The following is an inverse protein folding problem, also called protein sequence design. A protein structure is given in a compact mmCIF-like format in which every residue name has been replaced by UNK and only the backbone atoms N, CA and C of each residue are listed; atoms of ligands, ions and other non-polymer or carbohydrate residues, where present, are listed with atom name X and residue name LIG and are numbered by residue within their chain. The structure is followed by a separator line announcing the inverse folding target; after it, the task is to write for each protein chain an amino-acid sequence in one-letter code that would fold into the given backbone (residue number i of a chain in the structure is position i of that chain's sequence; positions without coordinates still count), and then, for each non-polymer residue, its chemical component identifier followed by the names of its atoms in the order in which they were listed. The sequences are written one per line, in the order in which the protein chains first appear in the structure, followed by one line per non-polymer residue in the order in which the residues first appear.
data_IF_830059166318
#
_entry.id   IF_830059166318
#
_cell.length_a   1.000
_cell.length_b   1.000
_cell.length_c   1.000
_cell.angle_alpha   90.00
_cell.angle_beta   90.00
_cell.angle_gamma   90.00
#
_symmetry.space_group_name_H-M   'P 1'
#
loop_
_entity.id
_entity.type
_entity.pdbx_description
1 polymer ?
#
# COMPACT_ATOMS: atom_id res chain seq x y z
N UNK A 1 3.43 -4.23 13.88
CA UNK A 1 4.14 -2.66 13.31
C UNK A 1 2.85 -2.81 12.32
N UNK A 2 2.92 -1.45 11.09
CA UNK A 2 2.21 -1.15 9.96
C UNK A 2 3.05 -1.12 8.90
N UNK A 3 1.94 -2.36 7.79
CA UNK A 3 2.53 -2.68 7.05
C UNK A 3 1.79 -1.76 5.77
N UNK A 4 2.85 -2.13 4.34
CA UNK A 4 1.86 -1.06 3.39
C UNK A 4 2.23 -2.01 2.07
N UNK A 5 1.23 -1.92 1.39
CA UNK A 5 1.37 -2.48 0.16
C UNK A 5 0.98 -1.88 -0.90
N UNK A 6 1.62 -1.43 -2.04
CA UNK A 6 1.23 -0.22 -3.14
C UNK A 6 0.37 -1.21 -4.21
N UNK A 7 -0.61 -1.53 -4.48
CA UNK A 7 -1.24 -1.97 -5.54
C UNK A 7 -1.53 -1.26 -6.76
N UNK A 8 -1.63 -1.84 -8.11
CA UNK A 8 -1.77 -1.22 -9.18
C UNK A 8 -3.35 -1.57 -9.79
N UNK A 9 -4.02 -0.58 -10.06
CA UNK A 9 -5.54 -0.86 -10.25
C UNK A 9 -5.39 -1.52 -11.92
N UNK A 10 -6.47 -2.49 -11.84
CA UNK A 10 -6.37 -2.92 -13.21
C UNK A 10 -6.88 -2.20 -14.30
N UNK A 11 -8.36 -1.67 -13.94
CA UNK A 11 -8.88 -0.64 -15.46
C UNK A 11 -7.90 0.86 -15.76
N UNK A 12 -7.77 1.25 -14.15
CA UNK A 12 -6.98 2.57 -14.51
C UNK A 12 -5.50 2.87 -14.30
N UNK A 13 -4.93 1.98 -14.00
CA UNK A 13 -3.74 2.04 -13.67
C UNK A 13 -2.90 2.42 -12.51
N UNK A 14 -4.12 3.35 -12.43
CA UNK A 14 -4.05 4.27 -10.52
C UNK A 14 -2.89 3.13 -9.29
N UNK A 15 -1.74 3.99 -8.85
CA UNK A 15 -1.65 3.13 -7.32
C UNK A 15 -2.24 3.35 -6.40
N UNK A 16 -2.60 2.27 -5.26
CA UNK A 16 -3.13 2.80 -4.44
C UNK A 16 -2.49 2.13 -3.43
N UNK A 17 -2.63 2.50 -2.35
CA UNK A 17 -1.67 1.53 -0.84
C UNK A 17 -2.92 1.60 -0.09
N UNK A 18 -2.56 0.19 0.46
CA UNK A 18 -3.49 -0.68 1.32
C UNK A 18 -2.38 -0.73 2.67
N UNK A 19 -3.02 -0.58 3.98
CA UNK A 19 -2.53 -0.24 4.89
C UNK A 19 -3.00 -1.84 5.65
N UNK A 20 -2.14 -2.50 6.24
CA UNK A 20 -2.25 -3.77 7.28
C UNK A 20 -1.09 -4.15 8.42
N UNK A 21 -0.66 -5.08 8.95
CA UNK A 21 0.45 -5.56 9.51
C UNK A 21 1.23 -6.30 9.50
N UNK A 22 2.48 -6.12 9.85
CA UNK A 22 3.62 -7.08 9.82
C UNK A 22 3.01 -8.10 10.96
N UNK A 23 3.25 -9.90 10.07
CA UNK A 23 2.92 -11.17 11.12
C UNK A 23 4.41 -10.79 11.61
N UNK A 24 4.35 -11.69 12.57
CA UNK A 24 5.72 -12.56 13.50
C UNK A 24 6.61 -12.99 12.76
N UNK A 25 7.83 -12.94 13.44
CA UNK A 25 8.93 -13.92 12.47
C UNK A 25 8.66 -15.21 12.72
N UNK A 26 8.73 -15.92 11.28
CA UNK A 26 8.34 -17.23 10.73
C UNK A 26 6.56 -17.71 11.18
N UNK A 27 6.04 -16.41 10.54
CA UNK A 27 4.53 -16.85 9.92
C UNK A 27 4.61 -16.82 8.30
N UNK A 28 3.71 -18.07 8.12
CA UNK A 28 3.61 -18.28 6.49
C UNK A 28 3.55 -16.91 5.64
N UNK A 29 2.57 -15.79 5.99
CA UNK A 29 2.92 -14.42 5.42
C UNK A 29 3.72 -13.49 6.24
N UNK A 30 4.76 -13.09 5.48
CA UNK A 30 5.20 -11.70 6.02
C UNK A 30 4.13 -10.45 6.49
N UNK A 31 3.25 -10.48 5.82
CA UNK A 31 2.26 -9.12 6.23
C UNK A 31 0.51 -9.62 6.07
N UNK A 32 0.17 -8.85 6.64
CA UNK A 32 -1.53 -8.50 5.92
C UNK A 32 -1.82 -7.97 5.24
N UNK A 33 -2.60 -7.63 4.48
CA UNK A 33 -3.43 -6.15 3.92
C UNK A 33 -5.27 -6.35 4.29
N UNK A 34 -5.34 -4.94 4.10
CA UNK A 34 -6.82 -4.89 4.06
C UNK A 34 -7.21 -4.92 3.15
N UNK A 35 -8.52 -4.98 2.73
CA UNK A 35 -9.39 -5.71 1.28
C UNK A 35 -9.82 -4.53 0.83
N UNK A 36 -9.34 -2.81 1.46
CA UNK A 36 -9.48 -1.77 0.82
C UNK A 36 -8.45 -1.14 0.82
N UNK A 37 -8.09 -0.28 -0.05
CA UNK A 37 -7.07 0.91 0.19
C UNK A 37 -7.52 2.19 0.91
N UNK A 38 -6.34 2.49 1.28
CA UNK A 38 -6.00 3.47 2.74
C UNK A 38 -7.65 4.70 2.41
N UNK A 39 -7.30 4.83 0.87
CA UNK A 39 -8.38 6.16 0.11
C UNK A 39 -9.66 5.47 0.03
N UNK A 40 -9.87 4.38 0.12
CA UNK A 40 -11.09 3.75 0.62
C UNK A 40 -11.64 3.39 -1.40
N UNK A 41 -11.08 3.86 -2.76
CA UNK A 41 -11.55 3.98 -3.80
C UNK A 41 -10.90 2.96 -4.64
N UNK A 42 -9.84 1.66 -3.82
CA UNK A 42 -9.94 0.40 -4.89
C UNK A 42 -10.23 -0.55 -3.80
N UNK A 43 -10.97 -1.65 -4.18
CA UNK A 43 -11.01 -2.94 -3.27
C UNK A 43 -9.78 -3.58 -4.07
N UNK A 44 -8.99 -4.66 -2.68
CA UNK A 44 -7.81 -5.72 -3.26
C UNK A 44 -8.29 -6.80 -4.28
N UNK A 45 -9.89 -6.69 -4.90
CA UNK A 45 -10.29 -7.49 -6.01
C UNK A 45 -9.57 -7.07 -7.30
N UNK A 46 -9.45 -5.66 -7.51
CA UNK A 46 -9.43 -5.14 -8.31
C UNK A 46 -7.99 -4.41 -8.84
N UNK A 47 -7.13 -5.44 -8.10
CA UNK A 47 -5.47 -5.07 -8.24
C UNK A 47 -5.36 -5.90 -9.46
N UNK A 48 -4.13 -5.28 -10.43
CA UNK A 48 -3.78 -6.77 -11.40
C UNK A 48 -2.11 -6.59 -10.98
N UNK A 49 -1.91 -6.13 -9.70
CA UNK A 49 -0.47 -6.41 -9.21
C UNK A 49 0.12 -5.98 -8.07
N UNK A 50 1.10 -5.97 -7.86
CA UNK A 50 1.89 -5.27 -6.40
C UNK A 50 2.98 -4.26 -7.18
N UNK A 51 2.98 -3.37 -6.56
CA UNK A 51 4.41 -2.83 -6.96
C UNK A 51 5.35 -3.01 -5.42
N UNK A 52 4.93 -2.94 -4.57
CA UNK A 52 5.70 -3.20 -3.48
C UNK A 52 4.75 -4.60 -2.78
N UNK A 53 5.13 -4.64 -1.42
CA UNK A 53 4.23 -5.40 -0.62
C UNK A 53 5.18 -5.09 1.44
N UNK A 54 4.14 -5.53 2.38
CA UNK A 54 4.62 -5.49 3.42
C UNK A 54 6.39 -4.28 3.83
N UNK A 55 6.13 -3.24 3.18
CA UNK A 55 6.83 -2.00 3.47
C UNK A 55 6.56 -1.29 4.92
N UNK A 56 7.28 -0.82 5.64
CA UNK A 56 7.19 -0.38 6.68
C UNK A 56 6.55 1.21 6.74
N UNK A 57 5.94 1.90 7.42
CA UNK A 57 6.04 3.68 6.74
C UNK A 57 7.15 4.07 6.27
N UNK A 58 8.55 4.32 6.75
CA UNK A 58 10.23 5.01 6.03
C UNK A 58 10.43 4.12 4.62
N UNK A 59 9.92 2.76 4.40
CA UNK A 59 10.14 1.71 2.97
C UNK A 59 8.78 2.64 2.48
N UNK A 60 7.72 2.79 2.49
CA UNK A 60 6.28 2.93 1.90
C UNK A 60 6.56 4.51 1.64
N UNK A 61 7.33 5.65 2.27
CA UNK A 61 7.08 6.98 2.08
C UNK A 61 8.68 6.76 0.60
N UNK A 62 9.45 6.24 1.26
CA UNK A 62 10.81 6.35 0.16
C UNK A 62 10.36 5.12 -1.60
N UNK A 63 9.40 4.29 -1.28
CA UNK A 63 9.11 3.84 -2.31
C UNK A 63 8.40 4.34 -3.07
N UNK A 64 7.48 5.00 -2.72
CA UNK A 64 6.43 5.46 -3.68
C UNK A 64 7.20 7.22 -3.39
N UNK A 65 7.80 7.93 -3.06
CA UNK A 65 8.44 8.84 -3.62
C UNK A 65 9.41 8.74 -4.65
N UNK A 66 9.72 7.41 -4.83
CA UNK A 66 11.07 6.90 -6.34
C UNK A 66 9.82 6.42 -7.60
N UNK A 67 8.54 6.30 -7.13
CA UNK A 67 6.80 5.93 -7.98
C UNK A 67 6.89 7.61 -8.58
N UNK A 68 6.40 8.03 -7.96
CA UNK A 68 5.72 9.65 -8.51
C UNK A 68 4.30 9.98 -8.81
N UNK A 69 4.41 10.57 -9.29
CA UNK A 69 2.60 11.22 -9.57
C UNK A 69 1.51 9.60 -9.76
N UNK A 70 1.90 8.41 -10.39
CA UNK A 70 0.95 7.23 -10.51
C UNK A 70 0.56 7.30 -8.90
N UNK A 71 1.25 7.55 -8.16
CA UNK A 71 0.48 7.32 -6.85
C UNK A 71 -0.80 8.09 -6.48
N UNK A 72 -1.99 7.73 -6.04
CA UNK A 72 -2.99 8.15 -5.14
C UNK A 72 -2.54 8.83 -4.32
N UNK A 73 -2.96 10.45 -4.82
CA UNK A 73 -2.84 11.55 -3.89
C UNK A 73 -3.03 11.17 -2.23
N UNK A 74 -4.22 10.82 -2.19
CA UNK A 74 -4.64 10.62 -1.03
C UNK A 74 -4.22 9.63 -0.16
N UNK A 75 -3.51 8.46 -0.77
CA UNK A 75 -3.09 7.80 0.26
C UNK A 75 -1.38 8.09 0.27
N UNK A 76 -0.86 9.05 -0.32
CA UNK A 76 0.44 9.64 -0.20
C UNK A 76 0.47 10.58 0.98
N UNK A 77 -0.54 11.25 1.08
CA UNK A 77 -1.32 12.05 2.16
C UNK A 77 -1.07 11.59 3.47
N UNK A 78 -1.76 10.29 3.33
CA UNK A 78 -1.88 9.62 4.88
C UNK A 78 -0.58 9.17 5.60
N UNK A 79 0.10 8.78 4.50
CA UNK A 79 1.20 8.05 4.91
C UNK A 79 2.16 8.75 5.72
N UNK A 80 1.60 10.25 5.52
CA UNK A 80 2.34 11.55 6.07
C UNK A 80 1.84 12.29 6.96
N UNK A 81 0.37 11.61 7.05
CA UNK A 81 -0.16 12.09 8.68
C UNK A 81 0.36 11.23 9.73
N UNK A 82 1.08 12.25 10.54
CA UNK A 82 1.76 12.02 11.61
C UNK A 82 0.27 11.97 13.52
N UNK A 83 -0.32 10.93 13.56
CA UNK A 83 -0.41 10.56 14.54
C UNK A 83 -0.14 10.60 16.04
#
# INVERSE_FOLDING_TARGET
MKAYTLKEHKDSGELHLFEGDMNPEGSEYKCNSGSKSICKKMNKSDNKGNRFACATDQEAREKIAKIGRKVCGTCVSHLYESY
#
